data_IF_051610592028
#
_entry.id   IF_051610592028
#
_cell.length_a   1.000
_cell.length_b   1.000
_cell.length_c   1.000
_cell.angle_alpha   90.00
_cell.angle_beta   90.00
_cell.angle_gamma   90.00
#
_symmetry.space_group_name_H-M   'P 1'
#
loop_
_entity.id
_entity.type
_entity.pdbx_description
1 polymer ?
#
# COMPACT_ATOMS: atom_id res chain seq x y z
N UNK A 1 -17.39 4.23 4.41
CA UNK A 1 -17.06 2.92 3.88
C UNK A 1 -16.01 3.03 2.68
N UNK A 2 -15.11 2.63 2.93
CA UNK A 2 -14.33 2.19 1.46
C UNK A 2 -14.49 0.59 1.07
N UNK A 3 -14.46 0.58 0.03
CA UNK A 3 -14.57 -1.06 -0.27
C UNK A 3 -14.16 -1.28 -2.08
N UNK A 4 -13.15 -1.57 -1.81
CA UNK A 4 -12.63 -2.26 -3.47
C UNK A 4 -11.88 -4.02 -3.45
N UNK A 5 -12.00 -4.23 -4.84
CA UNK A 5 -10.93 -5.36 -4.89
C UNK A 5 -9.74 -5.50 -5.58
N UNK A 6 -8.86 -6.22 -5.52
CA UNK A 6 -7.69 -5.27 -6.10
C UNK A 6 -6.91 -6.77 -6.63
N UNK A 7 -5.80 -6.83 -7.43
CA UNK A 7 -4.51 -7.47 -7.72
C UNK A 7 -3.56 -6.60 -7.55
N UNK A 8 -2.63 -7.16 -6.65
CA UNK A 8 -1.44 -6.94 -6.53
C UNK A 8 0.12 -7.20 -7.16
N UNK A 9 1.24 -6.58 -7.51
CA UNK A 9 2.49 -7.74 -7.94
C UNK A 9 3.26 -6.69 -8.50
N UNK A 10 4.38 -7.03 -8.47
CA UNK A 10 5.68 -6.17 -8.59
C UNK A 10 6.36 -6.00 -10.18
N UNK A 11 6.72 -5.13 -10.88
CA UNK A 11 6.92 -5.20 -11.83
C UNK A 11 8.05 -4.27 -11.98
N UNK A 12 9.07 -4.59 -13.47
CA UNK A 12 10.09 -3.21 -13.95
C UNK A 12 9.14 -2.71 -14.97
N UNK A 13 8.69 -1.24 -15.19
CA UNK A 13 8.73 -1.01 -16.18
C UNK A 13 10.16 -0.55 -17.38
N UNK A 14 9.54 -0.76 -18.48
CA UNK A 14 10.06 -0.29 -19.76
C UNK A 14 9.43 0.32 -20.37
N UNK A 15 9.71 1.69 -20.86
CA UNK A 15 8.84 2.44 -21.17
C UNK A 15 7.55 2.13 -21.24
N UNK A 16 6.44 1.81 -21.66
CA UNK A 16 5.20 1.58 -21.83
C UNK A 16 4.76 0.36 -21.66
N UNK A 17 5.89 -0.72 -21.12
CA UNK A 17 5.39 -1.83 -21.15
C UNK A 17 5.89 -1.86 -19.31
N UNK A 18 5.17 -3.58 -18.82
CA UNK A 18 5.78 -3.87 -17.70
C UNK A 18 6.17 -5.44 -17.72
N UNK A 19 7.34 -5.40 -17.16
CA UNK A 19 8.38 -7.07 -17.01
C UNK A 19 7.56 -7.22 -15.88
N UNK A 20 7.12 -8.11 -15.73
CA UNK A 20 6.76 -9.27 -14.10
C UNK A 20 8.38 -9.50 -13.89
N UNK A 21 8.13 -9.64 -12.53
CA UNK A 21 8.86 -10.32 -11.73
C UNK A 21 8.89 -11.94 -11.56
N UNK A 22 9.29 -12.94 -12.52
CA UNK A 22 9.01 -14.13 -12.58
C UNK A 22 9.66 -15.17 -12.11
N UNK A 23 11.08 -14.52 -11.32
CA UNK A 23 11.74 -15.34 -10.85
C UNK A 23 12.19 -14.54 -9.31
N UNK A 24 11.44 -14.05 -8.80
CA UNK A 24 11.78 -13.22 -7.42
C UNK A 24 13.18 -11.81 -7.54
N UNK A 25 13.91 -12.03 -8.87
CA UNK A 25 15.11 -11.28 -9.20
C UNK A 25 14.61 -9.70 -8.91
N UNK A 26 14.17 -9.08 -9.28
CA UNK A 26 13.61 -7.61 -8.66
C UNK A 26 13.97 -7.40 -7.58
N UNK A 27 15.02 -7.10 -6.81
CA UNK A 27 15.50 -7.08 -5.38
C UNK A 27 14.13 -5.52 -5.24
N UNK A 28 13.56 -5.71 -3.80
CA UNK A 28 12.62 -5.27 -3.09
C UNK A 28 12.54 -3.43 -3.86
N UNK A 29 11.69 -3.29 -4.06
CA UNK A 29 11.38 -1.64 -4.55
C UNK A 29 12.10 -0.80 -4.09
N UNK A 30 12.62 -1.16 -2.23
CA UNK A 30 13.62 0.35 -2.30
C UNK A 30 14.29 1.04 -3.35
N UNK A 31 14.00 0.62 -4.46
CA UNK A 31 14.45 1.12 -5.42
C UNK A 31 14.97 2.82 -5.56
N UNK A 32 16.30 3.15 -5.56
CA UNK A 32 16.88 3.83 -6.51
C UNK A 32 16.77 3.85 -7.59
N UNK A 33 16.17 3.13 -8.51
CA UNK A 33 15.90 2.77 -10.00
C UNK A 33 14.40 3.00 -9.69
N UNK A 34 13.64 3.57 -9.27
CA UNK A 34 12.42 3.73 -9.68
C UNK A 34 11.56 3.50 -10.91
N UNK A 35 12.37 2.56 -11.73
CA UNK A 35 11.99 1.63 -12.61
C UNK A 35 10.81 0.42 -11.65
N UNK A 36 11.34 -0.31 -10.85
CA UNK A 36 10.83 -1.45 -10.04
C UNK A 36 9.75 -0.58 -9.17
N UNK A 37 8.45 -1.12 -9.30
CA UNK A 37 7.17 -0.96 -8.55
C UNK A 37 6.36 -1.59 -8.44
N UNK A 38 5.36 -1.41 -7.45
CA UNK A 38 3.88 -2.18 -7.25
C UNK A 38 3.21 -1.82 -8.07
N UNK A 39 2.58 -2.94 -9.07
CA UNK A 39 1.25 -2.44 -9.65
C UNK A 39 0.07 -2.77 -9.02
N UNK A 40 -0.94 -2.35 -8.53
CA UNK A 40 -2.77 -2.43 -8.23
C UNK A 40 -3.78 -2.67 -9.27
N UNK A 41 -4.29 -3.70 -9.65
CA UNK A 41 -5.09 -3.78 -10.51
C UNK A 41 -6.79 -3.53 -9.30
N UNK A 42 -7.46 -2.68 -10.35
CA UNK A 42 -8.82 -2.06 -9.10
C UNK A 42 -9.46 -2.18 -10.85
N UNK A 43 -10.88 -2.76 -10.74
CA UNK A 43 -12.16 -2.03 -11.35
C UNK A 43 -12.75 -1.30 -11.27
N UNK A 44 -13.01 -0.77 -12.72
CA UNK A 44 -13.46 0.27 -12.36
C UNK A 44 -15.01 0.78 -11.58
N UNK A 45 -15.65 -0.64 -11.70
CA UNK A 45 -17.03 -0.90 -10.55
C UNK A 45 -16.91 0.14 -9.26
N UNK A 46 -15.46 -0.51 -8.55
CA UNK A 46 -14.99 -0.76 -7.59
C UNK A 46 -14.38 0.51 -6.99
N UNK A 47 -14.12 1.36 -8.06
CA UNK A 47 -13.27 2.51 -8.04
C UNK A 47 -14.48 4.08 -7.82
N UNK A 48 -15.52 3.66 -8.87
CA UNK A 48 -16.31 4.48 -9.10
C UNK A 48 -17.30 4.38 -7.62
N UNK A 49 -17.94 2.70 -7.21
CA UNK A 49 -18.55 2.89 -5.93
C UNK A 49 -17.39 3.50 -4.53
N UNK A 50 -16.36 3.41 -4.77
CA UNK A 50 -15.17 4.03 -3.75
C UNK A 50 -15.37 5.81 -3.31
N UNK A 51 -15.41 6.10 -4.80
CA UNK A 51 -15.43 7.45 -5.16
C UNK A 51 -16.73 8.56 -4.93
N UNK A 52 -17.79 7.55 -5.40
CA UNK A 52 -18.74 8.17 -5.27
C UNK A 52 -18.75 8.92 -7.44
N UNK A 53 -18.09 8.37 -8.12
CA UNK A 53 -17.85 9.09 -9.31
C UNK A 53 -18.89 7.92 -10.30
N UNK A 54 -19.03 8.34 -11.24
CA UNK A 54 -19.59 7.59 -12.58
C UNK A 54 -18.71 8.01 -13.69
N UNK A 55 -17.33 7.36 -13.46
CA UNK A 55 -16.20 7.09 -14.88
C UNK A 55 -16.79 5.87 -15.81
N UNK A 56 -16.94 6.03 -17.09
CA UNK A 56 -17.12 4.86 -17.97
C UNK A 56 -15.41 4.76 -18.99
N UNK A 57 -14.96 3.24 -19.20
CA UNK A 57 -13.90 3.18 -19.85
C UNK A 57 -14.29 2.42 -20.70
N UNK A 58 -14.00 2.61 -22.40
CA UNK A 58 -13.95 1.31 -23.24
C UNK A 58 -13.15 0.40 -22.95
N UNK A 59 -13.35 -0.80 -23.61
CA UNK A 59 -12.89 -1.67 -23.02
C UNK A 59 -11.24 -2.52 -22.99
N UNK A 60 -10.39 -1.78 -23.77
CA UNK A 60 -8.93 -1.05 -23.74
C UNK A 60 -8.38 0.00 -23.40
N UNK A 61 -9.37 0.69 -22.39
CA UNK A 61 -8.80 1.94 -21.97
C UNK A 61 -8.59 1.48 -20.34
N UNK A 62 -8.05 2.28 -19.87
CA UNK A 62 -7.22 2.28 -18.30
C UNK A 62 -7.15 3.91 -18.12
N UNK A 63 -7.84 4.23 -16.67
CA UNK A 63 -6.93 5.17 -15.85
C UNK A 63 -5.82 4.84 -15.07
N UNK A 64 -4.85 5.76 -14.95
CA UNK A 64 -3.77 5.82 -14.21
C UNK A 64 -3.80 6.27 -12.71
N UNK A 65 -2.59 5.85 -12.05
CA UNK A 65 -2.57 7.23 -10.89
C UNK A 65 -0.83 6.65 -10.85
N UNK A 66 0.01 7.18 -10.47
CA UNK A 66 1.31 6.92 -9.96
C UNK A 66 1.38 7.52 -8.83
N UNK A 67 2.04 7.32 -7.73
CA UNK A 67 2.56 8.01 -6.34
C UNK A 67 3.36 9.01 -5.99
N UNK A 68 4.30 9.26 -7.20
CA UNK A 68 5.57 9.73 -6.74
C UNK A 68 5.87 10.73 -8.46
N UNK A 69 5.33 10.49 -9.48
CA UNK A 69 5.26 11.72 -10.64
C UNK A 69 4.34 11.28 -11.70
N UNK A 70 3.76 12.09 -12.41
CA UNK A 70 3.07 11.49 -13.59
C UNK A 70 3.58 10.50 -14.51
N UNK A 71 2.32 9.35 -14.42
CA UNK A 71 2.46 8.69 -15.42
C UNK A 71 3.40 8.73 -16.84
N UNK A 72 2.55 9.91 -17.00
CA UNK A 72 2.96 10.57 -18.52
C UNK A 72 3.27 9.85 -20.01
N UNK A 73 2.42 8.89 -20.11
CA UNK A 73 2.29 7.86 -21.19
C UNK A 73 0.86 7.79 -21.89
N UNK A 74 0.70 7.70 -23.05
CA UNK A 74 -0.95 7.58 -23.67
C UNK A 74 -1.12 6.10 -23.80
N UNK A 75 -0.01 5.09 -23.62
CA UNK A 75 -0.42 3.79 -23.83
C UNK A 75 0.00 2.78 -21.89
N UNK A 76 -0.32 1.69 -21.72
CA UNK A 76 0.45 0.95 -21.22
C UNK A 76 0.15 -0.51 -21.46
N UNK A 77 1.23 -1.11 -21.55
CA UNK A 77 1.46 -2.80 -22.04
C UNK A 77 1.53 -3.91 -20.49
N UNK A 78 0.76 -4.59 -20.41
CA UNK A 78 0.69 -5.40 -19.40
C UNK A 78 0.68 -6.97 -19.95
N UNK A 79 0.88 -8.03 -19.59
CA UNK A 79 1.07 -9.48 -19.73
C UNK A 79 0.64 -9.21 -21.18
N UNK A 80 1.50 -8.91 -21.89
CA UNK A 80 1.05 -9.39 -23.64
C UNK A 80 -0.34 -8.28 -24.15
N UNK A 81 -0.76 -7.33 -23.14
CA UNK A 81 -1.99 -6.79 -23.99
C UNK A 81 -2.07 -5.38 -23.53
N UNK A 82 -2.05 -4.38 -24.59
CA UNK A 82 -1.98 -3.37 -24.53
C UNK A 82 -3.25 -1.78 -24.72
N UNK A 83 -3.50 -1.34 -23.13
CA UNK A 83 -4.34 -0.40 -23.01
C UNK A 83 -3.91 0.90 -23.33
N UNK A 84 -4.98 2.04 -23.55
CA UNK A 84 -5.03 2.98 -23.70
C UNK A 84 -5.12 3.74 -22.37
N UNK A 85 -4.24 4.77 -22.43
CA UNK A 85 -4.62 5.48 -20.84
C UNK A 85 -5.42 6.47 -21.17
N UNK A 86 -6.97 6.49 -21.01
CA UNK A 86 -7.87 7.63 -20.82
C UNK A 86 -7.50 8.54 -19.99
N UNK A 87 -6.59 9.03 -19.11
CA UNK A 87 -6.20 9.46 -18.08
C UNK A 87 -5.70 9.27 -16.77
N UNK A 88 -5.02 10.48 -16.41
CA UNK A 88 -4.37 10.43 -14.81
C UNK A 88 -5.03 10.75 -13.73
N UNK A 89 -5.41 9.89 -12.71
CA UNK A 89 -5.90 10.48 -12.08
C UNK A 89 -4.81 11.50 -10.70
N UNK A 90 -4.99 12.40 -10.20
CA UNK A 90 -4.49 13.42 -9.57
C UNK A 90 -4.27 12.79 -7.90
N UNK A 91 -5.51 12.23 -7.44
CA UNK A 91 -5.15 11.52 -6.65
C UNK A 91 -5.70 9.89 -6.59
N UNK A 92 -5.29 9.07 -5.66
CA UNK A 92 -6.19 7.52 -5.58
C UNK A 92 -6.98 7.46 -4.39
N UNK A 93 -7.34 6.41 -4.53
CA UNK A 93 -8.19 6.09 -3.30
C UNK A 93 -7.65 6.33 -1.67
N UNK A 94 -8.11 7.35 -0.98
CA UNK A 94 -7.60 7.60 0.46
C UNK A 94 -7.65 6.30 1.44
N UNK A 95 -6.38 5.33 1.12
CA UNK A 95 -5.97 3.80 1.37
C UNK A 95 -4.36 3.78 2.23
N UNK A 96 -4.68 3.62 3.32
CA UNK A 96 -3.35 3.27 3.96
C UNK A 96 -2.01 3.02 3.18
N UNK A 97 -2.26 2.48 1.60
CA UNK A 97 -1.25 1.67 0.83
C UNK A 97 -0.35 3.38 0.22
N UNK A 98 -1.30 4.23 -0.20
CA UNK A 98 -0.45 5.71 -0.51
C UNK A 98 -0.24 6.69 0.43
N UNK A 99 -0.17 6.06 1.65
CA UNK A 99 0.33 6.96 2.66
C UNK A 99 2.07 6.37 3.15
N UNK A 100 2.27 5.17 3.48
CA UNK A 100 3.12 4.60 3.53
C UNK A 100 4.52 4.58 2.40
N UNK A 101 3.89 5.59 1.64
CA UNK A 101 4.88 5.16 0.44
C UNK A 101 6.11 4.94 0.14
N UNK A 102 7.35 4.25 0.87
CA UNK A 102 8.18 4.51 0.46
C UNK A 102 8.78 3.26 -0.75
N UNK A 103 7.51 2.95 -1.75
CA UNK A 103 8.02 1.65 -2.88
C UNK A 103 6.86 2.65 -4.42
N UNK A 104 7.37 2.51 -5.11
CA UNK A 104 6.64 3.45 -6.11
C UNK A 104 5.93 2.39 -5.97
N UNK A 105 4.48 3.04 -6.59
CA UNK A 105 3.28 2.49 -7.21
C UNK A 105 2.49 3.09 -8.05
N UNK A 106 2.23 1.95 -8.94
CA UNK A 106 1.06 2.45 -10.02
C UNK A 106 -0.40 1.96 -10.03
N UNK A 107 -1.00 2.57 -9.85
CA UNK A 107 -2.51 1.85 -9.48
C UNK A 107 -3.32 2.20 -11.14
N UNK A 108 -3.67 1.14 -11.78
CA UNK A 108 -4.38 0.79 -12.93
C UNK A 108 -5.69 0.63 -12.56
N UNK A 109 -6.95 1.88 -12.99
CA UNK A 109 -8.10 1.20 -12.97
C UNK A 109 -8.30 0.72 -14.31
N UNK A 110 -8.97 -1.17 -14.19
CA UNK A 110 -9.46 -1.61 -15.40
C UNK A 110 -11.26 -1.03 -15.64
N UNK A 111 -11.39 -1.80 -17.08
CA UNK A 111 -12.56 -1.19 -17.54
C UNK A 111 -13.67 -1.73 -16.64
N UNK A 112 -13.32 -3.24 -16.11
CA UNK A 112 -13.94 -3.67 -15.29
C UNK A 112 -13.48 -4.85 -14.66
N UNK A 113 -14.02 -5.94 -14.17
CA UNK A 113 -13.38 -6.96 -13.09
C UNK A 113 -13.31 -8.32 -13.89
N UNK A 114 -14.13 -8.39 -15.01
CA UNK A 114 -12.96 -8.86 -16.11
C UNK A 114 -11.99 -9.50 -16.68
N UNK A 115 -11.74 -7.94 -16.73
CA UNK A 115 -10.58 -7.08 -17.38
C UNK A 115 -9.46 -7.51 -16.57
N UNK A 116 -9.74 -7.23 -14.94
CA UNK A 116 -8.89 -7.38 -14.02
C UNK A 116 -8.14 -8.52 -13.88
N UNK A 117 -9.37 -9.66 -13.71
CA UNK A 117 -8.78 -11.15 -13.75
C UNK A 117 -8.40 -11.94 -15.08
N UNK A 118 -8.69 -11.62 -15.98
CA UNK A 118 -8.19 -11.85 -17.43
C UNK A 118 -6.13 -11.59 -17.31
N UNK A 119 -6.13 -10.38 -16.68
CA UNK A 119 -4.80 -10.01 -16.85
C UNK A 119 -4.18 -10.54 -15.39
N UNK A 120 -4.69 -10.69 -14.42
CA UNK A 120 -4.52 -11.65 -12.89
C UNK A 120 -3.97 -13.13 -13.59
N UNK A 121 -4.74 -13.43 -14.25
CA UNK A 121 -4.24 -15.11 -14.79
C UNK A 121 -3.54 -15.38 -16.02
N UNK A 122 -3.12 -14.01 -16.63
CA UNK A 122 -2.36 -13.94 -17.63
C UNK A 122 -1.20 -13.78 -16.77
N UNK A 123 -0.68 -12.96 -15.65
CA UNK A 123 0.33 -12.89 -14.76
C UNK A 123 0.50 -13.99 -14.36
N UNK A 124 0.00 -14.70 -13.59
CA UNK A 124 -0.06 -15.67 -12.92
C UNK A 124 0.70 -16.95 -13.71
N UNK A 125 0.14 -17.27 -15.29
CA UNK A 125 0.40 -17.96 -15.83
C UNK A 125 2.15 -17.96 -16.30
N UNK A 126 2.50 -16.70 -16.21
CA UNK A 126 3.87 -16.23 -16.46
C UNK A 126 4.33 -16.97 -15.56
N UNK A 127 3.94 -16.55 -14.06
CA UNK A 127 4.73 -17.20 -12.88
C UNK A 127 4.88 -18.42 -12.76
N UNK A 128 4.42 -19.42 -13.39
CA UNK A 128 4.48 -20.93 -13.28
C UNK A 128 3.83 -21.53 -12.24
N UNK A 129 4.40 -22.25 -11.62
CA UNK A 129 4.14 -22.95 -10.34
C UNK A 129 5.13 -22.25 -9.04
N UNK A 130 5.72 -21.19 -9.17
CA UNK A 130 6.44 -20.44 -8.04
C UNK A 130 5.29 -19.18 -7.58
N UNK A 131 4.28 -18.84 -7.96
CA UNK A 131 3.63 -18.01 -7.56
C UNK A 131 2.15 -17.87 -8.03
N UNK A 132 1.52 -17.58 -7.12
CA UNK A 132 0.06 -16.84 -7.67
C UNK A 132 -1.14 -15.80 -6.92
N UNK A 133 -0.76 -15.02 -7.47
CA UNK A 133 -0.94 -13.58 -7.49
C UNK A 133 -2.72 -13.76 -7.33
N UNK A 134 -3.17 -13.50 -5.72
CA UNK A 134 -4.92 -13.67 -5.81
C UNK A 134 -5.50 -12.11 -5.67
N UNK A 135 -6.83 -12.25 -6.13
CA UNK A 135 -7.82 -11.23 -5.40
C UNK A 135 -8.17 -10.54 -4.63
N UNK A 136 -8.07 -9.66 -3.84
CA UNK A 136 -7.73 -9.04 -2.58
C UNK A 136 -8.88 -8.24 -2.09
N UNK A 137 -9.68 -8.27 -1.01
CA UNK A 137 -10.30 -7.36 -0.83
C UNK A 137 -9.89 -6.45 0.35
N UNK A 138 -9.96 -5.26 -0.13
CA UNK A 138 -10.11 -3.75 1.00
C UNK A 138 -11.12 -3.58 1.49
N UNK A 139 -11.10 -3.69 2.71
CA UNK A 139 -12.52 -2.77 3.63
C UNK A 139 -12.21 -2.13 4.50
N UNK A 140 -12.29 -0.24 4.25
CA UNK A 140 -12.09 0.52 5.71
C UNK A 140 -13.63 0.83 5.90
N UNK A 141 -13.78 1.24 7.09
CA UNK A 141 -14.59 1.80 7.79
C UNK A 141 -14.36 2.72 9.19
N UNK A 142 -15.25 3.67 9.01
CA UNK A 142 -14.89 4.72 10.39
C UNK A 142 -16.43 3.73 11.32
N UNK A 143 -16.19 3.41 12.90
CA UNK A 143 -17.37 3.44 13.70
C UNK A 143 -17.61 4.68 14.12
N UNK A 144 -17.41 5.82 14.27
CA UNK A 144 -17.64 6.78 15.05
C UNK A 144 -17.67 6.51 16.52
N UNK A 145 -17.27 5.91 16.67
CA UNK A 145 -17.25 5.20 18.24
C UNK A 145 -16.12 5.56 19.26
N UNK A 146 -16.11 5.52 20.28
CA UNK A 146 -14.91 6.13 20.93
C UNK A 146 -13.83 5.33 21.17
N UNK A 147 -12.87 5.35 21.58
CA UNK A 147 -11.35 4.48 21.17
C UNK A 147 -11.64 3.28 22.07
N UNK A 148 -11.78 3.48 23.30
CA UNK A 148 -11.86 1.96 24.00
C UNK A 148 -12.95 1.30 23.18
N UNK A 149 -14.19 1.21 22.85
CA UNK A 149 -15.10 0.43 21.86
C UNK A 149 -14.29 0.04 20.72
N UNK A 150 -13.89 0.56 19.96
CA UNK A 150 -12.86 0.49 18.85
C UNK A 150 -11.79 -0.59 19.09
N UNK A 151 -11.14 -0.59 19.95
CA UNK A 151 -10.37 -1.57 20.26
C UNK A 151 -10.95 -2.85 20.62
N UNK A 152 -12.30 -2.55 21.31
CA UNK A 152 -12.69 -3.66 21.95
C UNK A 152 -13.21 -4.40 20.35
N UNK A 153 -14.20 -3.40 19.55
CA UNK A 153 -14.33 -4.09 18.18
C UNK A 153 -13.37 -4.95 17.15
N UNK A 154 -12.45 -4.04 17.35
CA UNK A 154 -11.15 -4.97 16.99
C UNK A 154 -10.73 -5.95 17.45
N UNK A 155 -10.69 -6.30 18.80
CA UNK A 155 -10.16 -7.68 19.30
C UNK A 155 -11.67 -8.34 18.90
N UNK A 156 -12.79 -8.18 19.28
CA UNK A 156 -14.11 -8.92 18.61
C UNK A 156 -13.57 -9.84 16.75
N UNK A 157 -13.67 -8.90 16.30
CA UNK A 157 -13.20 -8.59 14.85
C UNK A 157 -12.44 -9.91 14.81
N UNK A 158 -10.77 -10.01 15.15
CA UNK A 158 -9.87 -10.47 15.06
C UNK A 158 -9.84 -12.16 15.76
N UNK A 159 -10.75 -12.18 17.04
CA UNK A 159 -11.07 -13.37 17.47
C UNK A 159 -12.11 -14.28 16.54
N UNK A 160 -12.95 -13.47 15.42
CA UNK A 160 -14.02 -14.13 14.83
C UNK A 160 -13.02 -14.54 13.54
N UNK A 161 -12.24 -13.55 12.89
CA UNK A 161 -11.41 -13.96 12.00
C UNK A 161 -10.51 -15.04 12.13
N UNK A 162 -10.01 -15.30 13.33
CA UNK A 162 -9.36 -16.31 13.54
C UNK A 162 -9.85 -17.57 13.91
N UNK A 163 -11.19 -17.60 14.91
CA UNK A 163 -11.88 -18.75 14.54
C UNK A 163 -12.24 -19.32 13.34
N UNK A 164 -12.50 -18.57 12.67
CA UNK A 164 -12.82 -19.11 11.20
C UNK A 164 -11.72 -19.60 10.48
N UNK A 165 -10.22 -19.61 10.76
CA UNK A 165 -9.47 -20.06 10.25
C UNK A 165 -9.12 -19.04 8.77
N UNK A 166 -9.12 -17.85 8.87
CA UNK A 166 -8.89 -17.33 7.95
C UNK A 166 -7.60 -16.17 8.27
N UNK A 167 -6.49 -17.48 8.06
CA UNK A 167 -5.76 -17.07 8.17
C UNK A 167 -4.92 -15.43 7.81
N UNK A 168 -5.71 -15.71 5.77
CA UNK A 168 -5.09 -14.71 5.10
C UNK A 168 -5.62 -13.13 5.63
N UNK A 169 -6.51 -12.79 6.55
CA UNK A 169 -6.73 -11.93 6.51
C UNK A 169 -6.15 -10.84 7.52
N UNK A 170 -5.39 -9.77 7.20
CA UNK A 170 -4.66 -8.63 7.79
C UNK A 170 -5.72 -7.74 8.45
N UNK A 171 -6.21 -7.44 9.35
CA UNK A 171 -7.18 -6.37 10.28
C UNK A 171 -5.95 -5.29 11.15
N UNK A 172 -6.06 -4.75 10.72
CA UNK A 172 -5.78 -3.23 11.24
C UNK A 172 -6.63 -2.18 11.66
N UNK A 173 -6.22 -1.47 13.16
CA UNK A 173 -7.41 -0.24 13.55
C UNK A 173 -6.04 0.47 14.00
N UNK A 174 -6.42 1.47 13.65
CA UNK A 174 -5.67 2.99 13.97
C UNK A 174 -5.45 3.61 15.52
N UNK A 175 -7.18 2.92 16.39
CA UNK A 175 -6.81 3.28 17.73
C UNK A 175 -6.14 1.96 18.11
N UNK A 176 -5.89 0.71 17.54
CA UNK A 176 -5.35 0.01 18.39
C UNK A 176 -3.30 -0.07 17.93
N UNK A 177 -3.47 0.37 16.84
CA UNK A 177 -1.87 1.39 16.30
C UNK A 177 -1.59 2.64 17.07
N UNK A 178 -1.97 3.43 17.11
CA UNK A 178 -1.85 4.50 18.41
C UNK A 178 -1.14 4.29 19.24
N UNK A 179 -1.67 3.20 20.21
CA UNK A 179 -1.46 2.92 21.50
C UNK A 179 0.00 2.02 21.41
N UNK A 180 0.18 1.17 20.57
CA UNK A 180 1.41 0.54 20.01
C UNK A 180 2.80 1.88 19.82
N UNK A 181 2.72 2.68 19.03
CA UNK A 181 3.30 3.79 18.36
C UNK A 181 3.93 4.66 19.79
N UNK A 182 2.39 4.75 20.71
CA UNK A 182 3.17 6.08 21.92
C UNK A 182 4.10 5.11 23.04
N UNK A 183 3.94 3.67 23.16
CA UNK A 183 4.46 3.02 23.65
C UNK A 183 5.85 2.32 23.51
N UNK A 184 6.28 2.82 22.22
CA UNK A 184 7.64 2.36 21.47
C UNK A 184 8.29 3.87 21.48
N UNK A 185 7.69 4.48 21.10
CA UNK A 185 8.18 6.20 20.70
C UNK A 185 8.41 6.83 22.23
N UNK A 186 7.31 6.44 22.55
CA UNK A 186 7.45 7.20 24.18
C UNK A 186 8.54 6.78 24.99
N UNK A 187 9.26 5.25 25.15
CA UNK A 187 10.25 4.43 25.66
C UNK A 187 11.48 5.46 25.01
N UNK A 188 12.15 5.67 23.81
CA UNK A 188 12.76 6.18 23.45
C UNK A 188 12.78 7.66 23.62
N UNK A 189 11.97 8.42 23.70
CA UNK A 189 11.58 9.36 24.08
C UNK A 189 12.68 9.76 25.32
N UNK A 190 12.24 9.29 26.41
CA UNK A 190 12.44 9.24 27.96
C UNK A 190 13.96 8.80 27.92
N UNK A 191 14.34 7.89 27.08
CA UNK A 191 15.57 8.01 27.23
C UNK A 191 16.51 8.67 26.87
N UNK A 192 16.01 9.59 25.19
CA UNK A 192 16.67 10.48 25.19
C UNK A 192 17.11 11.98 25.85
N UNK A 193 16.00 11.92 26.81
CA UNK A 193 15.49 12.80 27.61
C UNK A 193 16.92 12.73 28.93
N UNK A 194 16.70 11.36 29.28
CA UNK A 194 17.57 10.75 30.65
C UNK A 194 19.02 10.76 29.88
N UNK A 195 19.29 10.35 28.70
CA UNK A 195 20.58 10.76 28.07
C UNK A 195 21.08 11.87 28.17
N UNK A 196 20.17 12.91 27.16
CA UNK A 196 20.92 14.78 27.43
C UNK A 196 21.30 14.71 28.75
N UNK A 197 20.55 14.50 29.75
CA UNK A 197 20.67 15.18 31.14
C UNK A 197 21.66 14.24 31.84
N UNK A 198 21.90 12.91 31.66
CA UNK A 198 23.95 12.82 31.88
C UNK A 198 24.66 13.60 30.82
N UNK A 199 24.69 13.19 30.13
CA UNK A 199 25.77 14.18 29.53
C UNK A 199 25.80 15.85 29.63
N UNK A 200 24.63 16.36 30.33
CA UNK A 200 24.68 17.75 30.68
C UNK A 200 25.32 17.38 32.41
N UNK A 201 25.34 16.71 33.09
CA UNK A 201 26.14 16.62 34.46
C UNK A 201 27.73 16.04 34.34
N UNK A 202 27.78 15.77 32.92
CA UNK A 202 29.30 14.72 33.06
C UNK A 202 29.91 16.15 32.04
N UNK A 203 29.53 16.79 31.19
CA UNK A 203 29.63 18.25 31.11
C UNK A 203 29.84 19.17 32.09
N UNK A 204 28.94 19.86 32.86
CA UNK A 204 29.10 20.68 34.03
C UNK A 204 30.82 19.92 35.06
N UNK A 205 30.51 18.80 35.05
CA UNK A 205 31.46 17.95 35.71
C UNK A 205 32.90 17.94 35.42
N UNK A 206 33.42 17.97 34.03
CA UNK A 206 34.51 18.04 33.66
C UNK A 206 34.83 19.74 33.23
N UNK A 207 33.42 20.47 32.96
CA UNK A 207 33.81 22.05 33.52
C UNK A 207 34.26 22.17 34.72
N UNK A 208 33.95 21.82 35.62
CA UNK A 208 33.91 21.85 37.62
C UNK A 208 35.54 21.68 37.89
N UNK A 209 35.96 20.55 37.26
CA UNK A 209 37.35 19.87 37.39
C UNK A 209 38.51 20.58 35.93
N UNK A 210 38.18 21.30 35.53
CA UNK A 210 38.91 22.03 34.44
C UNK A 210 39.35 23.30 34.97
N UNK A 211 38.80 23.78 36.34
CA UNK A 211 38.79 24.94 36.64
C UNK A 211 39.77 24.98 38.21
N UNK A 212 39.47 23.44 38.74
CA UNK A 212 40.58 23.20 39.87
C UNK A 212 41.69 23.36 39.18
#
# INVERSE_FOLDING_TARGET
LLRYRYAAFTALQEEDAFLLDIAGQLQSPTGIDGRIMELYLIPLEDYNRSTGQTLALGPDQILVHQNRRQYGRDTLTLAGRTFQVAGELPEFLDNGFSTADIVTSLFIVTPDYDTLEALRASVNASYGDGGSIAVQGYYCFDTGAEKAMQIELYSAIRESVRSRGQEDMTLESRANEEWGFFSLFGGLFFLGIFLGFLFLLATVLIIYYKQI
#
